data_IF_472377973605
#
_entry.id   IF_472377973605
#
_cell.length_a   1.000
_cell.length_b   1.000
_cell.length_c   1.000
_cell.angle_alpha   90.00
_cell.angle_beta   90.00
_cell.angle_gamma   90.00
#
_symmetry.space_group_name_H-M   'P 1'
#
loop_
_entity.id
_entity.type
_entity.pdbx_description
1 polymer ?
#
# COMPACT_ATOMS: atom_id res chain seq x y z
N UNK A 1 24.44 -14.18 -45.42
CA UNK A 1 24.53 -13.64 -43.64
C UNK A 1 22.84 -13.61 -43.54
N UNK A 2 22.51 -14.71 -42.91
CA UNK A 2 20.97 -15.37 -42.64
C UNK A 2 20.98 -14.09 -41.59
N UNK A 3 20.09 -13.03 -41.84
CA UNK A 3 18.86 -12.83 -40.12
C UNK A 3 19.14 -13.59 -39.16
N UNK A 4 19.17 -12.93 -37.56
CA UNK A 4 18.82 -13.70 -36.99
C UNK A 4 17.35 -13.94 -36.46
N UNK A 5 17.23 -15.37 -36.25
CA UNK A 5 16.04 -15.86 -35.28
C UNK A 5 16.00 -14.61 -34.30
N UNK A 6 14.59 -13.75 -34.01
CA UNK A 6 13.77 -13.41 -33.57
C UNK A 6 13.75 -14.35 -32.26
N UNK A 7 14.24 -13.85 -31.29
CA UNK A 7 14.12 -14.99 -29.95
C UNK A 7 12.39 -14.43 -29.21
N UNK A 8 11.33 -15.08 -30.10
CA UNK A 8 10.21 -15.08 -29.17
C UNK A 8 10.69 -15.51 -27.65
N UNK A 9 9.82 -14.90 -26.76
CA UNK A 9 9.74 -15.26 -25.39
C UNK A 9 8.08 -15.70 -25.17
N UNK A 10 7.22 -16.63 -24.64
CA UNK A 10 6.03 -16.69 -24.08
C UNK A 10 6.17 -16.70 -22.83
N UNK A 11 4.79 -15.85 -22.22
CA UNK A 11 5.00 -15.59 -20.60
C UNK A 11 3.34 -16.48 -20.80
N UNK A 12 3.98 -17.93 -19.91
CA UNK A 12 2.46 -19.00 -19.93
C UNK A 12 2.45 -18.92 -18.39
N UNK A 13 0.84 -19.02 -18.05
CA UNK A 13 -0.05 -19.55 -16.79
C UNK A 13 0.33 -20.76 -16.71
N UNK A 14 0.50 -20.88 -15.23
CA UNK A 14 0.65 -22.82 -14.85
C UNK A 14 -0.51 -23.66 -15.30
N UNK A 15 -1.86 -23.00 -15.88
CA UNK A 15 -3.03 -23.47 -16.26
C UNK A 15 -2.76 -24.61 -17.13
N UNK A 16 -2.29 -24.74 -18.04
CA UNK A 16 -1.88 -24.83 -19.38
C UNK A 16 -0.60 -25.60 -19.95
N UNK A 17 -0.03 -26.10 -19.02
CA UNK A 17 1.62 -27.21 -19.30
C UNK A 17 2.26 -26.18 -19.69
N UNK A 18 3.96 -26.28 -19.76
CA UNK A 18 4.85 -26.22 -20.31
C UNK A 18 5.28 -26.43 -21.91
N UNK A 19 5.50 -26.29 -22.73
CA UNK A 19 6.32 -26.67 -23.96
C UNK A 19 7.54 -26.66 -23.61
N UNK A 20 8.47 -28.42 -23.76
CA UNK A 20 9.62 -27.88 -23.04
C UNK A 20 10.48 -26.93 -24.29
N UNK A 21 10.14 -26.65 -26.12
CA UNK A 21 10.65 -26.21 -26.88
C UNK A 21 10.90 -24.83 -27.07
N UNK A 22 10.06 -23.99 -25.76
CA UNK A 22 10.29 -22.62 -25.97
C UNK A 22 11.02 -22.31 -24.93
N UNK A 23 12.24 -21.53 -24.91
CA UNK A 23 12.35 -20.80 -23.62
C UNK A 23 11.28 -20.24 -22.95
N UNK A 24 10.97 -20.53 -21.43
CA UNK A 24 9.63 -20.33 -20.99
C UNK A 24 10.77 -19.53 -19.23
N UNK A 25 9.96 -18.66 -18.75
CA UNK A 25 9.51 -17.84 -17.95
C UNK A 25 8.74 -18.42 -16.88
N UNK A 26 9.02 -19.45 -15.75
CA UNK A 26 7.62 -19.70 -14.88
C UNK A 26 7.83 -18.62 -13.98
N UNK A 27 6.62 -17.76 -14.01
CA UNK A 27 5.87 -16.79 -13.01
C UNK A 27 5.47 -17.54 -12.14
N UNK A 28 6.19 -18.35 -11.28
CA UNK A 28 5.77 -18.86 -9.83
C UNK A 28 6.13 -17.70 -8.87
N UNK A 29 6.61 -16.46 -9.13
CA UNK A 29 6.57 -15.15 -8.32
C UNK A 29 6.38 -14.15 -9.29
N UNK A 30 5.51 -13.77 -10.32
CA UNK A 30 5.22 -12.49 -10.30
C UNK A 30 4.16 -11.71 -9.46
N UNK A 31 5.73 -10.95 -8.46
CA UNK A 31 5.20 -9.41 -8.49
C UNK A 31 4.18 -9.00 -9.00
N UNK A 32 3.50 -9.29 -9.05
CA UNK A 32 2.06 -7.71 -9.78
C UNK A 32 2.35 -6.68 -8.81
N UNK A 33 2.64 -5.65 -9.52
CA UNK A 33 3.24 -4.17 -8.56
C UNK A 33 1.97 -3.68 -7.85
N UNK A 34 0.93 -5.00 -7.89
CA UNK A 34 -0.78 -4.81 -6.59
C UNK A 34 -0.21 -5.76 -5.44
N UNK A 35 0.57 -6.67 -5.33
CA UNK A 35 1.20 -6.81 -4.55
C UNK A 35 1.40 -5.77 -3.17
N UNK A 36 0.15 -5.96 -2.48
CA UNK A 36 0.40 -4.90 -1.45
C UNK A 36 1.63 -4.46 -0.36
N UNK A 37 2.59 -4.86 -0.70
CA UNK A 37 3.63 -4.61 -0.19
C UNK A 37 4.76 -3.65 -0.83
N UNK A 38 4.61 -3.55 -2.84
CA UNK A 38 5.44 -3.23 -3.58
C UNK A 38 4.72 -1.97 -4.04
N UNK A 39 5.75 -1.30 -4.52
CA UNK A 39 4.90 -0.44 -5.59
C UNK A 39 6.09 0.03 -6.87
N UNK A 40 5.43 0.69 -8.15
CA UNK A 40 6.49 0.90 -9.06
C UNK A 40 6.89 2.74 -8.99
N UNK A 41 8.00 3.09 -9.10
CA UNK A 41 8.29 4.30 -9.09
C UNK A 41 9.42 4.31 -10.02
N UNK A 42 9.72 5.32 -10.68
CA UNK A 42 10.25 5.60 -11.20
C UNK A 42 11.30 4.28 -12.27
N UNK A 43 9.94 3.34 -12.57
CA UNK A 43 10.32 2.32 -13.67
C UNK A 43 11.03 1.22 -12.73
N UNK A 44 11.06 1.69 -11.28
CA UNK A 44 12.00 0.42 -10.22
C UNK A 44 10.78 -0.10 -9.37
N UNK A 45 10.63 -1.31 -9.24
CA UNK A 45 9.86 -1.64 -8.28
C UNK A 45 10.63 -1.62 -6.49
N UNK A 46 9.76 -0.77 -6.18
CA UNK A 46 10.06 -0.49 -4.72
C UNK A 46 9.24 -1.48 -3.97
N UNK A 47 9.97 -1.61 -2.58
CA UNK A 47 9.02 -2.25 -1.22
C UNK A 47 8.26 -0.75 -0.62
N UNK A 48 7.35 -0.94 -0.50
CA UNK A 48 6.05 -0.27 0.59
C UNK A 48 6.91 0.04 2.16
N UNK A 49 7.03 1.59 1.98
CA UNK A 49 7.95 2.25 3.04
C UNK A 49 6.67 1.61 4.63
N UNK A 50 7.51 1.02 5.75
CA UNK A 50 6.93 0.66 7.02
C UNK A 50 6.45 -1.00 6.73
N UNK A 51 6.29 -1.77 5.75
CA UNK A 51 5.97 -3.16 5.86
C UNK A 51 6.72 -3.91 6.80
N UNK A 52 6.34 -4.56 7.30
CA UNK A 52 6.03 -5.47 7.90
C UNK A 52 7.18 -6.31 8.45
N UNK A 53 7.55 -6.92 6.96
CA UNK A 53 8.21 -7.69 6.32
C UNK A 53 9.74 -7.68 6.44
N UNK A 54 9.89 -6.16 6.09
CA UNK A 54 11.14 -5.45 5.10
C UNK A 54 12.07 -4.54 5.75
N UNK A 55 11.45 -3.91 7.12
CA UNK A 55 12.02 -2.70 7.99
C UNK A 55 12.46 -3.62 9.25
N UNK A 56 13.30 -3.57 9.46
CA UNK A 56 14.35 -3.97 10.63
C UNK A 56 14.22 -2.47 11.37
N UNK A 57 13.79 -2.10 12.52
CA UNK A 57 14.17 -0.96 13.71
C UNK A 57 16.08 -1.11 13.78
N UNK A 58 16.50 -0.13 14.82
CA UNK A 58 17.76 0.02 14.88
C UNK A 58 18.01 -1.28 15.95
N UNK A 59 17.73 -2.05 16.32
CA UNK A 59 17.88 -3.28 17.04
C UNK A 59 17.85 -4.31 16.15
N UNK A 60 17.55 -4.22 14.88
CA UNK A 60 16.85 -5.91 14.29
C UNK A 60 15.90 -6.18 14.11
N UNK A 61 14.90 -5.32 15.03
CA UNK A 61 13.70 -6.02 15.26
C UNK A 61 12.53 -5.93 13.76
N UNK A 62 11.65 -6.78 13.35
CA UNK A 62 10.90 -6.40 12.43
C UNK A 62 9.74 -5.53 13.18
N UNK A 63 9.83 -4.64 12.20
CA UNK A 63 8.68 -2.89 12.49
C UNK A 63 7.21 -3.78 12.96
N UNK A 64 6.72 -3.53 14.19
CA UNK A 64 5.17 -4.30 14.20
C UNK A 64 4.79 -2.92 14.57
N UNK A 65 3.66 -2.73 13.80
CA UNK A 65 2.39 -1.55 14.29
C UNK A 65 2.56 -1.27 15.56
N UNK A 66 1.83 -0.33 16.47
CA UNK A 66 1.89 -0.07 17.90
C UNK A 66 1.07 -0.90 18.75
N UNK A 67 -0.28 -1.23 17.89
CA UNK A 67 -1.31 -2.38 18.55
C UNK A 67 -0.89 -3.86 18.56
N UNK A 68 -0.23 -4.11 17.71
CA UNK A 68 0.46 -5.35 17.49
C UNK A 68 -0.64 -6.03 16.63
N UNK A 69 -1.61 -5.21 15.70
CA UNK A 69 -2.65 -6.04 14.96
C UNK A 69 -2.03 -6.23 13.41
N UNK A 70 -2.13 -7.25 12.79
CA UNK A 70 -1.89 -7.32 11.08
C UNK A 70 -2.20 -6.03 10.46
N UNK A 71 -1.26 -5.53 9.70
CA UNK A 71 -1.62 -4.48 8.77
C UNK A 71 -2.77 -5.53 7.77
N UNK A 72 -3.89 -4.85 7.36
CA UNK A 72 -5.16 -5.37 6.44
C UNK A 72 -5.18 -4.28 5.22
N UNK A 73 -4.60 -3.30 5.24
CA UNK A 73 -4.44 -2.47 4.32
C UNK A 73 -3.15 -1.61 4.14
N UNK A 74 -2.42 -1.02 3.13
CA UNK A 74 -1.42 -0.11 2.69
C UNK A 74 -2.06 1.18 2.29
N UNK A 75 -1.53 2.38 2.20
CA UNK A 75 -1.94 3.26 1.09
C UNK A 75 -0.60 4.26 1.25
N UNK A 76 -0.27 4.26 -0.49
CA UNK A 76 0.56 5.41 -0.44
C UNK A 76 0.19 6.43 -1.24
N UNK A 77 0.31 7.79 -0.54
CA UNK A 77 0.12 9.01 -1.19
C UNK A 77 1.15 9.37 -1.42
N UNK A 78 1.49 10.46 -2.91
CA UNK A 78 2.88 10.76 -2.90
C UNK A 78 1.65 12.41 -3.25
N UNK A 79 2.37 13.59 -2.71
CA UNK A 79 1.78 14.66 -2.54
C UNK A 79 2.22 15.34 -4.30
N UNK A 80 1.56 16.64 -4.20
CA UNK A 80 1.83 17.80 -4.99
C UNK A 80 3.12 18.12 -4.94
N UNK A 81 3.67 17.99 -4.12
CA UNK A 81 5.65 18.46 -3.37
C UNK A 81 6.47 17.45 -4.11
N UNK A 82 5.83 16.12 -4.37
CA UNK A 82 6.42 15.09 -4.54
C UNK A 82 7.34 14.39 -3.51
N UNK A 83 6.52 14.72 -2.43
CA UNK A 83 6.85 13.83 -0.38
C UNK A 83 5.93 12.51 -0.36
N UNK A 84 6.15 11.62 0.03
CA UNK A 84 5.66 10.42 0.05
C UNK A 84 5.74 10.21 1.65
N UNK A 85 4.04 9.74 1.54
CA UNK A 85 3.29 9.35 2.82
C UNK A 85 2.90 7.93 2.64
N UNK A 86 3.08 7.22 3.72
CA UNK A 86 2.58 6.00 3.87
C UNK A 86 1.88 5.52 4.84
N UNK A 87 1.25 4.98 4.71
CA UNK A 87 -0.23 4.56 5.59
C UNK A 87 0.13 3.16 5.82
N UNK A 88 -0.43 2.35 6.76
CA UNK A 88 -1.06 1.64 7.68
C UNK A 88 -2.08 1.55 8.16
N UNK A 89 -2.88 0.47 7.44
CA UNK A 89 -4.30 0.03 8.46
C UNK A 89 -4.21 -0.84 9.21
N UNK A 90 -4.56 -1.45 10.05
CA UNK A 90 -5.09 -2.04 10.78
C UNK A 90 -6.48 -2.62 11.30
N UNK A 91 -6.82 -3.44 11.93
CA UNK A 91 -8.21 -3.07 12.33
C UNK A 91 -8.85 -2.15 13.67
N UNK A 92 -7.77 -1.71 14.08
CA UNK A 92 -8.07 -0.71 15.28
C UNK A 92 -7.94 0.50 15.02
N UNK A 93 -6.42 0.65 13.97
CA UNK A 93 -6.00 1.70 14.20
C UNK A 93 -5.40 1.84 12.73
N UNK A 94 -5.17 3.63 12.44
CA UNK A 94 -4.52 3.99 11.31
C UNK A 94 -2.99 4.65 11.24
N UNK A 95 -2.15 4.33 10.76
CA UNK A 95 -0.64 4.99 11.05
C UNK A 95 0.05 5.21 10.21
N UNK A 96 0.66 6.42 10.07
CA UNK A 96 1.48 7.06 9.48
C UNK A 96 3.02 6.25 9.71
N UNK A 97 3.43 6.23 8.56
CA UNK A 97 5.10 5.45 8.69
C UNK A 97 5.92 7.13 8.43
N UNK A 98 7.15 7.14 9.95
CA UNK A 98 7.84 8.45 9.24
C UNK A 98 9.41 7.37 9.16
N UNK A 99 9.82 7.76 8.42
CA UNK A 99 10.98 7.53 7.58
C UNK A 99 12.12 7.91 8.35
N UNK A 100 12.47 9.52 9.11
CA UNK A 100 12.99 10.29 10.14
C UNK A 100 13.28 9.19 11.34
N UNK A 101 12.01 9.14 11.88
CA UNK A 101 11.91 8.54 12.85
C UNK A 101 11.63 6.52 12.98
N UNK A 102 12.23 6.21 12.01
CA UNK A 102 11.50 4.75 11.02
C UNK A 102 10.57 3.87 12.27
N UNK A 103 9.63 4.55 12.35
CA UNK A 103 8.30 4.25 13.83
C UNK A 103 6.96 4.78 12.51
N UNK A 104 6.02 4.15 13.31
CA UNK A 104 4.67 4.30 13.00
C UNK A 104 4.08 5.28 14.39
N UNK A 105 3.19 6.55 13.79
CA UNK A 105 2.65 7.19 14.21
C UNK A 105 1.03 7.18 14.22
N UNK A 106 0.30 7.07 15.37
CA UNK A 106 -0.63 7.33 14.96
C UNK A 106 -1.37 8.19 14.47
N UNK A 107 -2.47 8.27 12.96
CA UNK A 107 -3.55 8.93 13.13
C UNK A 107 -5.12 8.99 12.65
N UNK A 108 -5.48 7.56 13.41
CA UNK A 108 -6.96 7.53 13.60
C UNK A 108 -7.29 6.07 14.53
N UNK A 109 -7.90 6.01 14.98
CA UNK A 109 -8.40 4.89 16.00
C UNK A 109 -9.83 5.19 15.30
N UNK A 110 -10.17 3.27 14.97
CA UNK A 110 -11.44 3.15 14.86
C UNK A 110 -12.90 3.15 16.09
N UNK A 111 -13.80 3.29 15.63
CA UNK A 111 -14.99 3.26 16.92
C UNK A 111 -14.75 1.77 17.39
N UNK A 112 -14.74 0.73 16.01
CA UNK A 112 -14.74 -0.49 16.99
C UNK A 112 -14.10 -1.38 15.73
N UNK A 113 -13.35 -2.20 16.34
CA UNK A 113 -12.74 -3.28 15.31
C UNK A 113 -13.31 -3.37 13.63
N UNK A 114 -12.96 -3.18 12.84
CA UNK A 114 -12.67 -3.21 11.51
C UNK A 114 -12.73 -4.10 10.55
N UNK A 115 -13.03 -4.92 9.55
CA UNK A 115 -12.41 -6.17 9.23
C UNK A 115 -11.74 -5.79 7.80
N UNK A 116 -12.03 -4.53 6.96
CA UNK A 116 -11.46 -4.32 5.94
C UNK A 116 -11.52 -2.35 6.05
N UNK A 117 -10.25 -2.22 5.04
CA UNK A 117 -10.06 -0.60 4.31
C UNK A 117 -10.22 -0.71 3.06
N UNK A 118 -11.15 0.35 2.62
CA UNK A 118 -10.65 1.05 1.36
C UNK A 118 -9.90 2.02 1.62
N UNK A 119 -9.51 3.07 0.71
CA UNK A 119 -8.40 4.18 0.97
C UNK A 119 -8.52 4.75 -1.21
N UNK A 120 -8.31 5.74 -1.06
CA UNK A 120 -8.18 6.87 -2.41
C UNK A 120 -7.34 8.23 -2.40
N UNK A 121 -6.41 8.07 -2.81
CA UNK A 121 -6.00 9.60 -2.86
C UNK A 121 -6.78 10.46 -4.25
N UNK A 122 -7.20 11.55 -3.50
CA UNK A 122 -7.97 12.93 -4.52
C UNK A 122 -7.52 14.28 -4.13
N UNK A 123 -7.32 14.85 -5.39
CA UNK A 123 -7.15 16.28 -4.85
C UNK A 123 -5.90 16.91 -3.36
N UNK A 124 -5.12 15.96 -3.73
CA UNK A 124 -4.28 16.19 -2.01
C UNK A 124 -4.83 15.76 -1.35
N UNK A 125 -5.62 14.90 -1.08
CA UNK A 125 -6.35 13.98 0.27
C UNK A 125 -6.45 13.08 0.05
N UNK A 126 -6.38 11.86 1.25
CA UNK A 126 -6.55 10.82 1.46
C UNK A 126 -7.89 10.20 1.81
N UNK A 127 -8.69 9.40 1.20
CA UNK A 127 -10.18 9.54 1.50
C UNK A 127 -10.12 7.70 2.01
N UNK A 128 -10.42 7.27 3.31
CA UNK A 128 -10.60 6.13 4.02
C UNK A 128 -12.00 5.74 4.62
N UNK A 129 -12.29 4.48 4.32
CA UNK A 129 -13.46 3.94 5.14
C UNK A 129 -13.14 2.52 5.35
N UNK A 130 -13.78 2.27 6.33
CA UNK A 130 -13.79 0.96 7.15
C UNK A 130 -15.11 0.26 7.41
N UNK A 131 -16.46 0.69 7.12
CA UNK A 131 -17.43 0.20 7.10
C UNK A 131 -18.16 0.04 8.74
N UNK A 132 -17.18 1.05 9.39
CA UNK A 132 -17.49 1.03 11.43
C UNK A 132 -17.61 2.11 11.37
N UNK A 133 -16.91 3.28 11.05
CA UNK A 133 -16.53 4.44 10.81
C UNK A 133 -17.01 5.21 10.20
N UNK A 134 -16.89 6.77 10.32
CA UNK A 134 -17.48 8.08 9.09
C UNK A 134 -16.16 7.52 8.27
N UNK A 135 -16.55 8.26 7.09
CA UNK A 135 -15.34 8.45 5.77
C UNK A 135 -14.27 9.39 6.34
N UNK A 136 -13.20 8.61 6.87
CA UNK A 136 -12.23 9.57 6.63
C UNK A 136 -11.66 9.83 5.79
N UNK A 137 -10.95 11.54 6.01
CA UNK A 137 -10.16 12.20 5.31
C UNK A 137 -9.02 13.10 5.92
N UNK A 138 -7.75 12.38 5.23
CA UNK A 138 -6.38 13.22 5.75
C UNK A 138 -6.23 14.18 4.45
N UNK A 139 -5.11 15.62 5.01
CA UNK A 139 -5.41 16.53 4.52
C UNK A 139 -3.57 16.58 4.05
N UNK A 140 -3.03 16.33 2.41
CA UNK A 140 -1.63 16.79 2.80
C UNK A 140 -1.15 18.02 3.47
N UNK A 141 -1.83 19.07 2.89
CA UNK A 141 -1.55 20.53 2.79
C UNK A 141 -1.46 20.75 4.63
N UNK A 142 -2.23 19.76 5.20
CA UNK A 142 -1.76 19.75 6.89
C UNK A 142 -0.81 18.15 7.29
N UNK A 143 -0.08 18.09 6.90
CA UNK A 143 0.64 16.68 6.93
C UNK A 143 0.34 16.25 8.31
N UNK A 144 1.03 17.11 9.31
CA UNK A 144 0.97 16.59 10.43
C UNK A 144 -0.61 16.81 11.53
N UNK A 145 -1.84 16.39 11.45
CA UNK A 145 -3.09 16.30 11.46
C UNK A 145 -3.34 15.18 11.53
N UNK A 146 -4.23 14.68 12.23
CA UNK A 146 -4.98 13.12 12.04
C UNK A 146 -5.99 13.45 11.01
N UNK A 147 -6.09 12.00 10.79
CA UNK A 147 -7.87 11.45 9.57
C UNK A 147 -8.60 12.49 10.48
N UNK A 148 -9.69 13.05 10.05
CA UNK A 148 -10.79 13.87 10.33
C UNK A 148 -12.10 12.94 9.33
N UNK A 149 -13.86 13.56 9.74
CA UNK A 149 -14.79 12.73 9.48
C UNK A 149 -15.46 13.22 8.27
N UNK A 150 -15.15 13.02 7.00
CA UNK A 150 -15.80 13.84 5.79
C UNK A 150 -17.27 13.97 6.03
N UNK A 151 -17.38 15.14 6.34
CA UNK A 151 -19.22 15.37 6.85
C UNK A 151 -19.55 15.05 8.05
N UNK A 152 -20.37 15.57 8.26
CA UNK A 152 -21.54 14.71 9.79
C UNK A 152 -22.53 13.88 9.82
N UNK A 153 -22.29 13.10 8.50
CA UNK A 153 -23.45 11.83 8.02
C UNK A 153 -22.65 10.65 7.87
N UNK A 154 -23.00 9.54 8.36
CA UNK A 154 -22.83 7.95 7.74
C UNK A 154 -22.74 7.50 6.46
N UNK A 155 -21.32 7.50 5.63
CA UNK A 155 -21.51 7.34 4.64
C UNK A 155 -21.07 8.11 3.58
N UNK A 156 -20.92 8.18 2.07
CA UNK A 156 -20.79 9.58 1.04
C UNK A 156 -21.72 9.85 0.74
N UNK A 157 -21.74 11.48 1.79
CA UNK A 157 -22.20 12.69 1.76
C UNK A 157 -22.32 13.46 -0.04
N UNK A 158 -22.50 13.37 -1.50
CA UNK A 158 -21.96 14.04 -2.22
C UNK A 158 -23.13 15.55 -2.47
N UNK A 159 -23.82 16.11 -1.27
CA UNK A 159 -23.98 17.21 -1.36
C UNK A 159 -25.94 17.18 -2.23
#
# INVERSE_FOLDING_TARGET
MPIGVDEQFGIISDLLGTREDVPTIKIKDSFMPDSQNVYLSDGKIKAMPGAAATFFDSNSAAVVTPDGNPIIRYHRHVSGAGIEYAFAYTKANVYRWSETGQAYSLYFTCASDCTLWDTGSIAGKIVSTNGVDLVQVWDETTPGTVFADLGSASGLDLG
#
